data_IF_252927469114
#
_entry.id   IF_252927469114
#
_cell.length_a   1.000
_cell.length_b   1.000
_cell.length_c   1.000
_cell.angle_alpha   90.00
_cell.angle_beta   90.00
_cell.angle_gamma   90.00
#
_symmetry.space_group_name_H-M   'P 1'
#
loop_
_entity.id
_entity.type
_entity.pdbx_description
1 polymer ?
#
# COMPACT_ATOMS: atom_id res chain seq x y z
N UNK A 1 8.96 -11.80 4.91
CA UNK A 1 9.07 -10.21 4.61
C UNK A 1 8.81 -9.31 5.37
N UNK A 2 8.86 -8.36 6.12
CA UNK A 2 8.37 -7.57 6.95
C UNK A 2 8.46 -6.48 6.52
N UNK A 3 7.76 -5.46 6.20
CA UNK A 3 7.62 -3.94 5.92
C UNK A 3 7.61 -3.41 6.85
N UNK A 4 8.17 -2.15 7.01
CA UNK A 4 8.03 -1.02 7.59
C UNK A 4 7.00 -0.17 7.77
N UNK A 5 6.40 0.42 8.97
CA UNK A 5 5.30 1.13 9.40
C UNK A 5 5.89 1.99 7.98
N UNK A 6 6.29 3.12 7.81
CA UNK A 6 6.28 3.86 7.37
C UNK A 6 6.24 3.44 5.79
N UNK A 7 7.20 2.83 5.44
CA UNK A 7 6.53 2.24 3.92
C UNK A 7 5.01 1.68 3.76
N UNK A 8 4.88 1.21 4.78
CA UNK A 8 3.56 0.65 4.47
C UNK A 8 2.42 2.24 4.22
N UNK A 9 2.40 3.06 5.26
CA UNK A 9 1.80 4.35 5.49
C UNK A 9 1.79 5.17 4.07
N UNK A 10 3.33 4.72 3.74
CA UNK A 10 3.34 5.95 1.89
C UNK A 10 2.53 5.37 1.20
N UNK A 11 2.61 3.98 1.17
CA UNK A 11 2.15 3.10 -0.11
C UNK A 11 0.45 3.57 0.34
N UNK A 12 0.07 3.80 1.08
CA UNK A 12 -1.62 3.84 1.58
C UNK A 12 -1.36 5.18 1.24
N UNK A 13 -1.03 6.05 1.90
CA UNK A 13 -1.43 8.10 1.49
C UNK A 13 -1.69 7.88 0.34
N UNK A 14 -0.65 6.88 -0.61
CA UNK A 14 -0.72 7.41 -2.24
C UNK A 14 -1.83 6.65 -2.55
N UNK A 15 -2.63 5.79 -1.94
CA UNK A 15 -3.64 5.50 -2.66
C UNK A 15 -5.03 6.47 -1.76
N UNK A 16 -4.73 7.13 -1.07
CA UNK A 16 -5.71 8.01 -0.32
C UNK A 16 -5.66 9.32 -1.33
N UNK A 17 -4.43 9.90 -1.83
CA UNK A 17 -4.21 10.72 -2.82
C UNK A 17 -4.92 10.80 -4.59
N UNK A 18 -5.75 9.29 -4.28
CA UNK A 18 -6.49 9.20 -5.49
C UNK A 18 -5.90 7.91 -6.58
N UNK A 19 -4.68 7.54 -6.15
CA UNK A 19 -4.29 6.60 -6.80
C UNK A 19 -4.43 5.22 -7.07
N UNK A 20 -4.69 4.41 -8.08
CA UNK A 20 -5.28 3.10 -8.24
C UNK A 20 -4.06 2.25 -7.31
N UNK A 21 -4.99 1.27 -7.08
CA UNK A 21 -4.11 -0.39 -6.16
C UNK A 21 -3.11 -0.78 -7.52
N UNK A 22 -3.53 -0.75 -8.60
CA UNK A 22 -2.93 -1.33 -9.57
C UNK A 22 -0.98 -0.42 -10.26
N UNK A 23 -1.72 0.92 -9.67
CA UNK A 23 -0.44 1.86 -10.05
C UNK A 23 0.81 1.63 -8.57
N UNK A 24 -0.07 1.80 -7.24
CA UNK A 24 0.35 1.54 -6.06
C UNK A 24 1.70 0.09 -5.87
N UNK A 25 0.61 -0.98 -6.15
CA UNK A 25 1.25 -1.77 -6.08
C UNK A 25 2.92 -2.27 -7.26
N UNK A 26 2.67 -1.43 -8.93
CA UNK A 26 3.87 -1.29 -9.79
C UNK A 26 5.18 -0.47 -8.68
N UNK A 27 4.65 0.80 -8.12
CA UNK A 27 5.07 2.15 -7.55
C UNK A 27 5.93 1.19 -6.27
N UNK A 28 5.23 0.76 -5.48
CA UNK A 28 6.51 0.05 -4.50
C UNK A 28 6.58 -1.56 -4.20
N UNK A 29 6.35 -1.60 -5.87
CA UNK A 29 6.74 -3.30 -5.73
C UNK A 29 6.34 -4.07 -4.84
N UNK A 30 4.85 -4.03 -4.74
CA UNK A 30 4.46 -5.15 -4.03
C UNK A 30 2.56 -5.35 -4.13
N UNK A 31 2.19 -6.87 -4.06
CA UNK A 31 1.20 -7.22 -4.52
C UNK A 31 0.15 -6.35 -4.06
N UNK A 32 -1.43 -6.33 -5.01
CA UNK A 32 -2.37 -5.67 -4.81
C UNK A 32 -3.22 -5.94 -3.52
N UNK A 33 -2.93 -7.49 -3.36
CA UNK A 33 -3.73 -8.11 -2.51
C UNK A 33 -2.74 -7.47 -0.85
N UNK A 34 -1.56 -7.21 -1.03
CA UNK A 34 -0.59 -6.97 -0.05
C UNK A 34 -1.46 -5.49 0.57
N UNK A 35 -1.13 -4.16 -0.17
CA UNK A 35 -2.06 -3.38 -0.35
C UNK A 35 -3.43 -3.25 0.68
N UNK A 36 -4.03 -4.11 0.04
CA UNK A 36 -5.72 -4.47 0.38
C UNK A 36 -5.43 -4.88 1.86
N UNK A 37 -4.55 -5.85 2.42
CA UNK A 37 -4.54 -6.25 3.53
C UNK A 37 -3.74 -5.07 4.63
N UNK A 38 -3.11 -4.11 4.10
CA UNK A 38 -2.51 -3.36 4.91
C UNK A 38 -3.58 -2.18 5.30
N UNK A 39 -4.52 -1.53 4.21
CA UNK A 39 -5.89 -1.11 4.55
C UNK A 39 -6.41 -1.51 5.64
N UNK A 40 -6.81 -2.70 5.19
CA UNK A 40 -7.74 -3.66 6.51
C UNK A 40 -7.49 -3.73 7.87
N UNK A 41 -5.97 -3.85 7.92
CA UNK A 41 -5.05 -3.86 9.27
C UNK A 41 -5.16 -2.71 10.21
N UNK A 42 -5.00 -1.59 8.93
CA UNK A 42 -4.89 -0.18 9.71
C UNK A 42 -6.14 0.76 10.22
N UNK A 43 -7.13 0.07 10.28
CA UNK A 43 -8.84 0.26 10.52
C UNK A 43 -8.90 -0.61 12.23
#
# INVERSE_FOLDING_TARGET
MAYSTDFKQRALDYIKEGHSYVEAAKVFDVGVRTLFMWEKNLR
#
